data_IF_783575635630
#
_entry.id   IF_783575635630
#
_cell.length_a   1.000
_cell.length_b   1.000
_cell.length_c   1.000
_cell.angle_alpha   90.00
_cell.angle_beta   90.00
_cell.angle_gamma   90.00
#
_symmetry.space_group_name_H-M   'P 1'
#
loop_
_entity.id
_entity.type
_entity.pdbx_description
1 polymer ?
#
# COMPACT_ATOMS: atom_id res chain seq x y z
N UNK A 1 -15.34 -4.39 0.58
CA UNK A 1 -15.79 -4.51 -1.20
C UNK A 1 -15.03 -3.76 -1.70
N UNK A 2 -14.03 -3.93 -2.82
CA UNK A 2 -13.51 -3.38 -3.77
C UNK A 2 -14.48 -2.53 -5.09
N UNK A 3 -14.10 -1.62 -5.48
CA UNK A 3 -14.81 -1.13 -6.35
C UNK A 3 -15.38 -1.87 -7.29
N UNK A 4 -14.66 -3.10 -7.54
CA UNK A 4 -14.61 -4.03 -8.78
C UNK A 4 -15.97 -5.38 -7.74
N UNK A 5 -16.61 -5.44 -7.32
CA UNK A 5 -17.76 -5.79 -6.75
C UNK A 5 -17.06 -7.46 -6.11
N UNK A 6 -15.44 -7.54 -5.77
CA UNK A 6 -14.91 -8.69 -5.19
C UNK A 6 -14.26 -8.18 -4.18
N UNK A 7 -13.17 -9.49 -3.35
CA UNK A 7 -12.49 -9.02 -2.40
C UNK A 7 -11.17 -10.00 -2.65
N UNK A 8 -10.05 -9.86 -2.60
CA UNK A 8 -8.81 -10.56 -2.69
C UNK A 8 -7.83 -10.27 -1.63
N UNK A 9 -7.65 -11.14 -0.73
CA UNK A 9 -7.17 -11.32 0.40
C UNK A 9 -5.93 -12.03 0.28
N UNK A 10 -5.13 -12.63 -0.57
CA UNK A 10 -3.79 -13.20 -0.80
C UNK A 10 -2.59 -12.93 -0.66
N UNK A 11 -2.67 -11.64 -0.75
CA UNK A 11 -1.40 -10.99 -1.05
C UNK A 11 0.20 -11.44 -0.01
N UNK A 12 1.13 -11.89 -0.51
CA UNK A 12 2.36 -11.86 0.51
C UNK A 12 2.51 -10.79 1.50
N UNK A 13 2.58 -11.36 2.68
CA UNK A 13 2.63 -10.35 3.76
C UNK A 13 3.25 -10.71 5.09
N UNK A 14 4.84 -9.81 4.83
CA UNK A 14 5.63 -10.32 6.13
C UNK A 14 5.54 -9.38 7.07
N UNK A 15 5.15 -9.45 8.30
CA UNK A 15 4.64 -8.92 9.36
C UNK A 15 5.25 -8.76 10.77
N UNK A 16 4.92 -8.03 11.59
CA UNK A 16 4.94 -8.15 12.70
C UNK A 16 3.45 -7.27 13.52
N UNK A 17 3.83 -7.85 14.51
CA UNK A 17 2.04 -7.20 15.31
C UNK A 17 3.10 -6.21 16.27
N UNK A 18 2.08 -4.98 16.73
CA UNK A 18 2.59 -3.84 17.11
C UNK A 18 1.15 -3.09 18.08
N UNK A 19 1.21 -2.98 19.07
CA UNK A 19 -0.09 -1.57 19.74
C UNK A 19 0.63 -0.56 19.79
N UNK A 20 -0.31 0.26 19.76
CA UNK A 20 -0.47 1.91 20.32
C UNK A 20 0.58 2.85 19.18
N UNK A 21 0.88 3.89 19.83
CA UNK A 21 1.69 4.30 18.21
C UNK A 21 2.78 4.11 18.16
N UNK A 22 2.49 4.12 16.77
CA UNK A 22 4.28 3.52 16.37
C UNK A 22 4.68 4.30 14.95
N UNK A 23 5.98 4.05 14.50
CA UNK A 23 6.57 4.82 13.07
C UNK A 23 7.21 3.35 12.43
N UNK A 24 6.51 3.23 11.21
CA UNK A 24 7.11 2.09 10.11
C UNK A 24 7.81 3.03 9.04
N UNK A 25 8.83 2.31 8.11
CA UNK A 25 9.95 2.88 7.08
C UNK A 25 10.55 2.13 6.10
N UNK A 26 10.12 1.85 5.10
CA UNK A 26 10.31 0.96 4.51
C UNK A 26 10.79 1.36 3.20
N UNK A 27 12.07 0.92 2.22
CA UNK A 27 12.37 0.91 1.53
C UNK A 27 11.81 -0.06 0.26
N UNK A 28 11.51 0.78 -1.09
CA UNK A 28 10.98 -0.76 -1.92
C UNK A 28 11.38 -0.63 -2.76
N UNK A 29 12.09 -1.90 -3.90
CA UNK A 29 12.80 -1.71 -4.76
C UNK A 29 12.07 -3.03 -5.54
N UNK A 30 11.64 -2.82 -6.83
CA UNK A 30 10.81 -4.19 -7.52
C UNK A 30 11.32 -4.07 -8.86
N UNK A 31 11.46 -5.27 -9.55
CA UNK A 31 11.78 -5.76 -10.61
C UNK A 31 10.39 -5.80 -11.69
N UNK A 32 9.47 -4.92 -11.62
CA UNK A 32 7.84 -5.13 -12.22
C UNK A 32 7.80 -4.94 -13.22
N UNK A 33 7.06 -6.04 -13.70
CA UNK A 33 7.47 -6.63 -15.17
C UNK A 33 5.70 -7.05 -15.59
N UNK A 34 4.84 -7.43 -14.88
CA UNK A 34 3.18 -7.86 -14.75
C UNK A 34 2.71 -6.79 -14.81
N UNK A 35 1.47 -6.90 -15.71
CA UNK A 35 0.38 -5.26 -14.69
C UNK A 35 -0.15 -5.94 -13.71
N UNK A 36 -0.55 -5.22 -12.84
CA UNK A 36 -0.79 -5.33 -11.51
C UNK A 36 0.23 -5.86 -10.42
N UNK A 37 1.68 -5.36 -11.13
CA UNK A 37 2.66 -6.09 -10.13
C UNK A 37 2.96 -4.70 -8.57
N UNK A 38 2.68 -5.61 -7.45
CA UNK A 38 2.76 -4.44 -6.56
C UNK A 38 3.52 -4.82 -5.48
N UNK A 39 4.38 -3.73 -5.02
CA UNK A 39 4.91 -3.77 -3.69
C UNK A 39 4.85 -2.50 -2.83
N UNK A 40 5.29 -2.34 -1.55
CA UNK A 40 5.16 -1.58 -0.71
C UNK A 40 4.53 -1.86 0.91
N UNK A 41 4.41 -0.93 1.91
CA UNK A 41 4.06 -0.98 2.79
C UNK A 41 2.31 -1.11 2.82
N UNK A 42 1.88 -2.37 4.27
CA UNK A 42 0.87 -2.63 4.49
C UNK A 42 0.63 -2.38 6.55
N UNK A 43 -0.48 -1.36 6.69
CA UNK A 43 -0.40 -1.84 8.33
C UNK A 43 -2.24 -2.24 8.34
N UNK A 44 -2.42 -3.53 8.68
CA UNK A 44 -3.34 -4.39 8.74
C UNK A 44 -3.84 -4.50 10.35
N UNK A 45 -5.44 -5.04 10.38
CA UNK A 45 -5.90 -5.20 11.45
C UNK A 45 -6.43 -6.23 11.13
N UNK A 46 -7.21 -6.37 10.13
CA UNK A 46 -8.14 -7.47 9.60
C UNK A 46 -8.58 -7.24 7.76
N UNK A 47 -9.33 -8.33 7.53
CA UNK A 47 -9.59 -8.26 5.86
C UNK A 47 -10.31 -7.39 5.32
N UNK A 48 -10.76 -6.50 6.75
CA UNK A 48 -12.23 -5.32 5.87
C UNK A 48 -11.34 -4.06 6.68
N UNK A 49 -10.35 -4.22 6.92
CA UNK A 49 -9.50 -3.08 7.68
C UNK A 49 -7.76 -3.00 7.72
N UNK A 50 -7.61 -2.06 6.44
CA UNK A 50 -6.04 -2.03 5.94
C UNK A 50 -5.84 -1.16 5.44
N UNK A 51 -4.32 -0.49 5.40
CA UNK A 51 -3.74 0.29 4.44
C UNK A 51 -2.66 -0.17 3.83
N UNK A 52 -3.00 -0.03 2.52
CA UNK A 52 -1.64 -0.45 1.69
C UNK A 52 -1.52 0.81 0.52
N UNK A 53 0.14 0.69 0.53
CA UNK A 53 0.81 2.09 0.17
C UNK A 53 2.19 1.40 -0.25
N UNK A 54 2.18 2.24 -2.00
CA UNK A 54 2.76 1.45 -2.67
C UNK A 54 3.38 2.04 -4.11
N UNK A 55 4.06 1.11 -4.79
CA UNK A 55 4.40 0.49 -6.77
C UNK A 55 3.15 -0.06 -6.67
N UNK A 56 1.76 0.49 -7.47
CA UNK A 56 1.26 -0.34 -8.71
C UNK A 56 1.80 -0.18 -10.03
N UNK A 57 2.00 -1.05 -10.62
CA UNK A 57 2.58 -1.31 -11.92
C UNK A 57 1.46 -1.47 -12.90
N UNK A 58 0.74 -0.56 -13.91
CA UNK A 58 -0.31 -0.54 -14.82
C UNK A 58 0.11 -0.27 -16.08
N UNK A 59 -0.12 -0.85 -17.28
CA UNK A 59 0.44 -0.37 -18.42
C UNK A 59 1.30 0.55 -18.84
N UNK A 60 2.58 -0.26 -18.40
CA UNK A 60 3.81 0.46 -18.64
C UNK A 60 4.11 1.50 -17.46
N UNK A 61 3.17 1.87 -16.68
CA UNK A 61 3.23 3.10 -15.82
C UNK A 61 3.79 2.66 -14.08
N UNK A 62 4.82 2.91 -13.68
CA UNK A 62 4.47 3.36 -11.84
C UNK A 62 3.86 4.25 -11.04
N UNK A 63 2.44 3.56 -10.44
CA UNK A 63 1.61 4.32 -9.60
C UNK A 63 1.70 4.28 -8.32
N UNK A 64 2.75 5.59 -8.16
CA UNK A 64 2.52 5.75 -6.30
C UNK A 64 1.03 5.72 -5.74
N UNK A 65 0.49 4.84 -4.94
CA UNK A 65 -0.64 4.43 -4.44
C UNK A 65 -0.82 4.56 -3.16
N UNK A 66 -2.14 4.92 -2.36
CA UNK A 66 -2.45 4.19 -1.06
C UNK A 66 -3.95 3.85 -1.43
N UNK A 67 -4.10 2.57 -0.76
CA UNK A 67 -5.65 2.02 -0.33
C UNK A 67 -5.93 2.42 1.07
N UNK A 68 -6.99 2.98 1.36
CA UNK A 68 -7.17 3.22 2.63
C UNK A 68 -8.70 1.83 2.69
N UNK A 69 -8.57 0.73 3.18
CA UNK A 69 -9.75 -0.18 3.17
C UNK A 69 -10.36 0.00 4.68
N UNK A 70 -11.72 0.49 5.27
CA UNK A 70 -12.12 0.64 5.63
C UNK A 70 -13.82 -0.19 5.65
N UNK A 71 -14.05 -1.35 5.55
CA UNK A 71 -15.47 -2.17 4.93
C UNK A 71 -15.21 -1.63 3.43
N UNK A 72 -14.99 -0.67 2.75
CA UNK A 72 -14.62 -0.09 1.38
C UNK A 72 -13.70 0.59 1.32
N UNK A 73 -12.82 0.51 0.10
CA UNK A 73 -12.10 0.97 -0.43
C UNK A 73 -11.93 2.68 -0.71
N UNK A 74 -10.90 3.20 -0.23
CA UNK A 74 -10.72 4.83 -1.21
C UNK A 74 -8.98 4.74 -1.63
N UNK A 75 -8.94 5.25 -2.93
CA UNK A 75 -7.66 4.96 -3.73
C UNK A 75 -7.32 6.61 -4.19
N UNK A 76 -6.00 6.70 -3.42
CA UNK A 76 -5.43 8.08 -3.71
C UNK A 76 -4.13 7.04 -4.86
N UNK A 77 -3.85 7.90 -5.78
CA UNK A 77 -2.81 7.51 -7.04
C UNK A 77 -2.12 9.09 -7.67
N UNK A 78 -0.54 8.80 -7.94
CA UNK A 78 -0.31 9.51 -8.19
C UNK A 78 1.10 8.90 -9.43
N UNK A 79 0.92 9.10 -10.94
CA UNK A 79 1.33 8.38 -11.69
C UNK A 79 2.44 9.08 -12.03
N UNK A 80 4.12 8.22 -11.89
CA UNK A 80 5.24 8.49 -12.02
C UNK A 80 5.38 8.51 -13.77
N UNK A 81 5.88 9.67 -14.14
CA UNK A 81 6.73 9.94 -15.54
C UNK A 81 8.30 9.26 -15.65
N UNK A 82 8.16 8.57 -14.94
CA UNK A 82 9.25 8.04 -15.30
C UNK A 82 9.73 6.53 -14.23
N UNK A 83 10.08 5.85 -14.59
CA UNK A 83 10.44 4.76 -13.83
C UNK A 83 12.00 4.83 -12.45
N UNK A 84 11.27 4.85 -11.28
CA UNK A 84 12.12 5.18 -10.44
C UNK A 84 13.07 3.79 -9.42
N UNK A 85 14.35 3.71 -9.03
CA UNK A 85 14.89 2.72 -8.81
C UNK A 85 14.29 1.67 -7.55
N UNK A 86 13.49 3.09 -6.58
CA UNK A 86 13.21 2.37 -5.62
C UNK A 86 12.55 3.86 -4.85
N UNK A 87 11.66 3.31 -3.94
CA UNK A 87 10.62 4.64 -3.67
C UNK A 87 11.03 4.48 -1.77
N UNK A 88 10.62 5.05 -1.15
CA UNK A 88 10.46 5.56 0.93
C UNK A 88 9.55 5.52 0.98
N UNK A 89 8.84 4.70 1.55
CA UNK A 89 7.38 4.88 2.37
C UNK A 89 7.41 5.05 4.05
N UNK A 90 6.69 5.71 4.56
CA UNK A 90 6.85 5.76 5.83
C UNK A 90 5.16 6.11 6.36
N UNK A 91 5.13 5.28 7.57
CA UNK A 91 3.68 5.14 8.37
C UNK A 91 3.99 5.76 9.63
N UNK A 92 3.17 6.70 9.94
CA UNK A 92 3.25 6.81 11.83
C UNK A 92 1.72 7.18 12.05
N UNK A 93 1.59 6.27 13.27
CA UNK A 93 0.34 5.68 13.64
C UNK A 93 0.28 6.49 14.89
N UNK A 94 -0.79 7.61 15.07
CA UNK A 94 -1.09 8.33 16.33
C UNK A 94 -2.43 8.45 16.63
N UNK A 95 -2.90 8.37 17.60
CA UNK A 95 -3.78 8.32 18.93
C UNK A 95 -4.48 7.30 17.63
N UNK A 96 -6.01 7.56 16.83
CA UNK A 96 -6.66 7.03 16.26
C UNK A 96 -6.49 7.55 14.52
N UNK A 97 -5.06 8.31 14.09
CA UNK A 97 -4.55 8.76 12.82
C UNK A 97 -3.73 8.04 12.12
N UNK A 98 -3.80 7.92 10.87
CA UNK A 98 -2.06 7.71 10.22
C UNK A 98 -2.00 8.30 9.50
N UNK A 99 -0.68 8.85 9.44
CA UNK A 99 0.06 9.28 8.20
C UNK A 99 1.24 8.63 7.65
N UNK A 100 0.66 8.95 5.96
CA UNK A 100 1.55 8.14 4.84
C UNK A 100 2.33 9.04 4.42
N UNK A 101 3.97 8.95 4.24
CA UNK A 101 4.57 9.67 3.50
C UNK A 101 5.35 9.14 2.12
#
# INVERSE_FOLDING_TARGET
>A
ISHYGFTVDDAPFYYATYGGEFEVKVKVTGDYKARIDQAGLMLRIDHENYIKAGIEFVDGKFNLSTVVTHKTSDWSVITLDTPVPYIWIKAVRRLDAVEIF
#
